data_IF_864237845933
#
_entry.id   IF_864237845933
#
_cell.length_a   1.000
_cell.length_b   1.000
_cell.length_c   1.000
_cell.angle_alpha   90.00
_cell.angle_beta   90.00
_cell.angle_gamma   90.00
#
_symmetry.space_group_name_H-M   'P 1'
#
loop_
_entity.id
_entity.type
_entity.pdbx_description
1 polymer ?
#
# COMPACT_ATOMS: atom_id res chain seq x y z
N UNK A 1 26.57 21.03 -84.01
CA UNK A 1 25.74 20.11 -84.94
C UNK A 1 26.72 18.77 -85.34
N UNK A 2 26.47 17.86 -84.43
CA UNK A 2 27.29 17.78 -83.66
C UNK A 2 28.36 16.77 -83.01
N UNK A 3 29.95 17.35 -82.68
CA UNK A 3 30.27 18.14 -81.68
C UNK A 3 29.83 16.92 -80.40
N UNK A 4 31.18 16.33 -79.60
CA UNK A 4 32.67 16.43 -79.55
C UNK A 4 33.06 15.84 -78.51
N UNK A 5 34.46 14.97 -78.21
CA UNK A 5 34.93 15.65 -76.80
C UNK A 5 34.27 14.30 -75.55
N UNK A 6 34.70 13.33 -75.13
CA UNK A 6 36.38 12.87 -75.07
C UNK A 6 37.17 13.53 -73.66
N UNK A 7 36.94 12.26 -72.77
CA UNK A 7 38.23 12.48 -71.26
C UNK A 7 37.54 13.35 -70.54
N UNK A 8 38.36 13.38 -69.32
CA UNK A 8 39.08 12.37 -68.22
C UNK A 8 39.16 12.09 -66.77
N UNK A 9 39.22 10.78 -66.67
CA UNK A 9 40.16 10.58 -65.37
C UNK A 9 40.22 11.85 -64.23
N UNK A 10 39.83 10.63 -63.10
CA UNK A 10 41.07 9.63 -62.36
C UNK A 10 40.16 9.23 -61.25
N UNK A 11 40.44 8.12 -61.37
CA UNK A 11 40.56 7.31 -59.91
C UNK A 11 42.10 7.88 -58.90
N UNK A 12 41.57 8.20 -57.95
CA UNK A 12 42.39 8.11 -56.49
C UNK A 12 41.92 7.29 -55.71
N UNK A 13 42.60 6.36 -55.41
CA UNK A 13 42.38 5.55 -54.20
C UNK A 13 42.62 5.74 -52.64
N UNK A 14 41.63 5.56 -52.08
CA UNK A 14 42.19 5.77 -50.74
C UNK A 14 42.11 4.59 -49.78
N UNK A 15 42.94 3.86 -49.52
CA UNK A 15 42.57 2.66 -48.58
C UNK A 15 41.87 2.19 -47.54
N UNK A 16 40.97 0.99 -47.15
CA UNK A 16 40.52 0.80 -46.46
C UNK A 16 41.08 0.81 -44.61
N UNK A 17 40.16 2.11 -44.05
CA UNK A 17 40.18 2.27 -42.65
C UNK A 17 38.89 1.81 -42.18
N UNK A 18 39.20 0.46 -41.78
CA UNK A 18 39.18 -0.28 -40.21
C UNK A 18 40.01 0.57 -39.57
N UNK A 19 39.77 1.62 -38.74
CA UNK A 19 39.88 2.21 -37.56
C UNK A 19 39.97 1.28 -36.49
N UNK A 20 40.16 0.32 -35.91
CA UNK A 20 40.43 -0.39 -34.85
C UNK A 20 39.80 0.64 -33.38
N UNK A 21 38.90 0.59 -32.69
CA UNK A 21 39.21 1.34 -31.53
C UNK A 21 40.01 0.05 -30.55
N UNK A 22 41.62 0.34 -30.43
CA UNK A 22 41.90 -0.53 -29.64
C UNK A 22 41.78 -1.35 -28.82
N UNK A 23 41.34 -2.16 -28.18
CA UNK A 23 41.22 -2.90 -26.90
C UNK A 23 42.36 -3.28 -26.53
N UNK A 24 42.82 -1.91 -25.12
CA UNK A 24 43.93 -2.10 -24.33
C UNK A 24 44.22 -3.31 -23.74
N UNK A 25 44.31 -4.47 -24.64
CA UNK A 25 44.55 -5.85 -24.02
C UNK A 25 46.31 -6.22 -24.11
N UNK A 26 46.66 -5.83 -22.99
CA UNK A 26 48.36 -5.51 -22.63
C UNK A 26 48.21 -7.73 -22.08
N UNK A 27 48.63 -8.59 -23.48
CA UNK A 27 48.78 -9.78 -22.93
C UNK A 27 50.05 -9.87 -21.99
N UNK A 28 50.20 -9.46 -20.61
CA UNK A 28 51.57 -9.78 -19.64
C UNK A 28 51.20 -11.48 -19.49
N UNK A 29 52.25 -12.17 -20.06
CA UNK A 29 52.22 -13.55 -19.39
C UNK A 29 53.62 -13.71 -18.73
N UNK A 30 53.22 -14.07 -17.15
CA UNK A 30 54.07 -14.27 -16.33
C UNK A 30 54.21 -13.27 -15.30
N UNK A 31 53.84 -13.06 -14.39
CA UNK A 31 54.64 -13.59 -12.82
C UNK A 31 53.36 -13.87 -11.76
N UNK A 32 52.97 -15.15 -10.52
CA UNK A 32 52.60 -15.87 -9.64
C UNK A 32 52.11 -14.58 -9.05
N UNK A 33 50.57 -14.08 -9.26
CA UNK A 33 49.73 -13.15 -7.77
C UNK A 33 48.23 -13.93 -7.98
N UNK A 34 47.99 -14.74 -6.85
CA UNK A 34 46.61 -14.89 -6.52
C UNK A 34 45.92 -13.50 -6.92
N UNK A 35 45.19 -13.81 -8.07
CA UNK A 35 43.45 -12.38 -8.18
C UNK A 35 42.91 -13.21 -7.07
N UNK A 36 42.54 -11.99 -5.88
CA UNK A 36 41.07 -12.42 -5.05
C UNK A 36 39.71 -11.91 -6.03
N UNK A 37 39.42 -12.75 -6.57
CA UNK A 37 37.75 -12.90 -6.89
C UNK A 37 37.05 -11.66 -5.99
N UNK A 38 37.12 -10.59 -6.35
CA UNK A 38 36.32 -9.29 -6.14
C UNK A 38 35.22 -9.62 -6.77
N UNK A 39 34.11 -10.26 -6.33
CA UNK A 39 32.95 -10.33 -6.80
C UNK A 39 32.43 -8.74 -6.28
N UNK A 40 32.60 -8.50 -7.23
CA UNK A 40 31.89 -6.34 -7.05
C UNK A 40 30.47 -6.29 -7.06
N UNK A 41 29.78 -7.62 -5.80
CA UNK A 41 28.47 -7.42 -5.92
C UNK A 41 28.02 -5.68 -5.92
N UNK A 42 26.90 -5.31 -7.24
CA UNK A 42 26.35 -4.23 -7.05
C UNK A 42 25.49 -3.44 -6.24
N UNK A 43 25.96 -2.21 -5.82
CA UNK A 43 25.45 -1.68 -4.61
C UNK A 43 23.80 -1.96 -4.88
N UNK A 44 23.43 -2.66 -3.32
CA UNK A 44 21.86 -2.88 -3.02
C UNK A 44 21.38 -1.56 -3.23
N UNK A 45 20.52 -1.07 -3.62
CA UNK A 45 19.78 0.21 -3.75
C UNK A 45 18.80 -0.30 -2.69
N UNK A 46 18.44 0.63 -1.80
CA UNK A 46 17.33 0.24 -0.38
C UNK A 46 17.11 1.90 -0.55
N UNK A 47 15.24 2.42 -0.58
CA UNK A 47 14.90 3.37 0.03
C UNK A 47 15.17 3.67 1.20
N UNK A 48 16.01 4.26 1.51
CA UNK A 48 16.68 4.89 2.47
C UNK A 48 15.72 6.62 2.71
N UNK A 49 16.00 7.26 4.47
CA UNK A 49 15.11 7.86 4.44
C UNK A 49 15.60 9.00 3.59
N UNK A 50 16.94 9.66 3.70
CA UNK A 50 17.06 10.89 2.40
C UNK A 50 16.60 10.55 1.56
N UNK A 51 16.55 9.14 0.45
CA UNK A 51 16.06 8.87 -0.44
C UNK A 51 14.50 8.98 -0.55
N UNK A 52 13.41 8.91 0.61
CA UNK A 52 12.12 8.82 0.91
C UNK A 52 12.04 10.56 0.85
N UNK A 53 13.17 11.20 1.58
CA UNK A 53 12.57 13.00 2.02
C UNK A 53 13.07 13.21 0.29
N UNK A 54 13.63 12.99 -0.63
CA UNK A 54 14.08 13.84 -1.23
C UNK A 54 12.59 13.10 -2.47
N UNK A 55 11.97 12.09 -2.51
CA UNK A 55 10.98 11.49 -3.43
C UNK A 55 9.58 12.15 -2.62
N UNK A 56 9.71 12.48 -1.31
CA UNK A 56 8.26 13.45 -0.85
C UNK A 56 8.27 14.90 -1.34
N UNK A 57 9.45 15.59 -1.34
CA UNK A 57 9.95 16.97 -2.14
C UNK A 57 9.45 17.18 -3.64
N UNK A 58 9.88 15.79 -4.40
CA UNK A 58 9.35 15.73 -5.64
C UNK A 58 8.12 15.94 -6.06
N UNK A 59 7.17 14.78 -5.34
CA UNK A 59 5.79 14.69 -5.35
C UNK A 59 4.95 16.00 -4.40
N UNK A 60 5.36 16.25 -4.13
CA UNK A 60 4.51 17.24 -3.34
C UNK A 60 3.84 18.15 -3.98
N UNK A 61 4.10 18.89 -5.32
CA UNK A 61 3.43 19.59 -6.25
C UNK A 61 2.78 18.78 -7.22
N UNK A 62 3.00 17.50 -7.35
CA UNK A 62 2.61 16.69 -8.37
C UNK A 62 0.72 16.27 -8.72
N UNK A 63 0.23 16.33 -9.77
CA UNK A 63 -1.07 16.19 -10.25
C UNK A 63 -0.64 14.16 -9.24
N UNK A 64 -1.93 13.51 -8.61
CA UNK A 64 -2.25 12.34 -7.89
C UNK A 64 -2.14 11.73 -9.68
N UNK A 65 -2.45 12.02 -10.39
CA UNK A 65 -2.38 10.68 -11.98
C UNK A 65 -1.07 10.36 -11.53
N UNK A 66 0.01 11.50 -12.07
CA UNK A 66 1.22 11.90 -12.45
C UNK A 66 2.21 10.67 -10.70
N UNK A 67 1.98 11.12 -9.33
CA UNK A 67 1.89 10.53 -8.75
C UNK A 67 1.65 8.89 -8.72
N UNK A 68 0.45 8.14 -9.05
CA UNK A 68 0.40 7.32 -9.29
C UNK A 68 1.34 6.70 -10.81
N UNK A 69 1.15 7.03 -11.83
CA UNK A 69 2.02 6.83 -12.74
C UNK A 69 3.28 6.01 -12.35
N UNK A 70 4.26 7.31 -11.30
CA UNK A 70 5.08 7.22 -10.82
C UNK A 70 5.45 6.05 -10.10
N UNK A 71 4.22 5.94 -9.13
CA UNK A 71 4.05 4.58 -8.08
C UNK A 71 4.27 2.93 -8.82
N UNK A 72 3.21 2.91 -10.04
CA UNK A 72 3.17 1.81 -10.84
C UNK A 72 4.61 1.62 -11.91
N UNK A 73 5.82 2.32 -11.85
CA UNK A 73 7.38 2.13 -12.37
C UNK A 73 7.88 2.12 -11.27
N UNK A 74 7.75 2.33 -10.30
CA UNK A 74 8.82 2.51 -9.05
C UNK A 74 8.53 1.57 -7.99
N UNK A 75 7.73 1.35 -7.91
CA UNK A 75 7.17 -0.05 -6.73
C UNK A 75 6.62 -1.42 -7.35
N UNK A 76 7.60 -2.56 -7.81
CA UNK A 76 6.75 -4.28 -7.78
C UNK A 76 5.45 -4.31 -6.70
N UNK A 77 4.95 -5.37 -6.83
CA UNK A 77 4.05 -5.85 -6.55
C UNK A 77 2.91 -4.45 -5.60
N UNK A 78 3.24 -3.65 -6.23
CA UNK A 78 2.04 -2.61 -5.65
C UNK A 78 0.27 -2.52 -5.82
N UNK A 79 -0.06 -2.73 -4.80
CA UNK A 79 -1.71 -2.84 -4.46
C UNK A 79 -2.21 -1.70 -3.81
N UNK A 80 -3.30 -1.56 -3.54
CA UNK A 80 -4.47 -0.31 -3.55
C UNK A 80 -4.90 -1.11 -1.59
N UNK A 81 -4.48 -0.30 -0.83
CA UNK A 81 -6.06 -1.33 0.23
C UNK A 81 -6.74 0.10 0.40
N UNK A 82 -8.17 -0.54 0.32
CA UNK A 82 -8.99 0.44 0.73
C UNK A 82 -10.86 -0.25 1.30
N UNK A 83 -11.06 0.85 2.15
CA UNK A 83 -12.30 0.64 2.62
C UNK A 83 -13.36 1.47 1.69
N UNK A 84 -13.24 1.66 0.56
CA UNK A 84 -14.24 2.21 -0.42
C UNK A 84 -14.63 3.46 0.10
N UNK A 85 -13.75 4.07 1.31
CA UNK A 85 -14.15 5.40 1.11
C UNK A 85 -13.70 6.26 0.08
N UNK A 86 -14.13 7.55 -0.49
CA UNK A 86 -14.13 8.25 -1.51
C UNK A 86 -13.19 8.16 -2.12
N UNK A 87 -11.83 8.79 -1.31
CA UNK A 87 -10.36 9.25 -1.49
C UNK A 87 -9.71 7.77 -2.22
N UNK A 88 -9.84 6.46 -1.75
CA UNK A 88 -9.60 5.15 -2.54
C UNK A 88 -10.61 4.70 -3.48
N UNK A 89 -11.58 5.46 -3.86
CA UNK A 89 -12.37 4.89 -4.95
C UNK A 89 -11.84 6.13 -6.27
N UNK A 90 -11.66 7.42 -5.68
CA UNK A 90 -10.83 8.25 -6.70
C UNK A 90 -9.37 7.49 -7.12
N UNK A 91 -8.84 7.40 -6.18
CA UNK A 91 -7.19 6.46 -6.43
C UNK A 91 -7.85 5.22 -7.57
N UNK A 92 -8.76 4.37 -7.34
CA UNK A 92 -8.74 3.40 -8.25
C UNK A 92 -9.19 3.67 -9.39
N UNK A 93 -10.30 4.78 -9.54
CA UNK A 93 -10.75 5.25 -11.13
C UNK A 93 -9.71 5.75 -12.15
N UNK A 94 -8.68 6.69 -11.02
CA UNK A 94 -7.44 7.17 -11.99
C UNK A 94 -6.37 5.78 -12.24
N UNK A 95 -6.07 4.46 -11.41
CA UNK A 95 -5.37 3.82 -11.62
C UNK A 95 -6.20 3.25 -13.16
N UNK A 96 -7.50 2.66 -13.10
CA UNK A 96 -8.18 2.07 -14.16
C UNK A 96 -7.89 2.98 -15.54
N UNK A 97 -7.73 4.64 -15.21
CA UNK A 97 -7.58 5.11 -16.55
C UNK A 97 -6.43 5.23 -17.03
N UNK A 98 -5.55 4.81 -16.27
CA UNK A 98 -3.39 4.49 -15.92
C UNK A 98 -3.57 3.23 -16.90
N UNK A 99 -4.30 1.85 -16.36
CA UNK A 99 -4.00 1.08 -17.01
C UNK A 99 -4.55 0.50 -18.51
N UNK A 100 -5.64 1.70 -18.87
CA UNK A 100 -5.89 1.90 -20.13
C UNK A 100 -4.91 2.36 -21.71
N UNK A 101 -4.09 3.24 -20.84
CA UNK A 101 -2.69 3.48 -21.04
C UNK A 101 -1.92 2.70 -21.45
N UNK A 102 -1.53 1.59 -20.70
CA UNK A 102 -0.46 0.81 -21.10
C UNK A 102 -1.42 -1.13 -20.09
N UNK A 103 -2.24 -1.83 -21.26
CA UNK A 103 -2.67 -2.54 -20.75
C UNK A 103 -2.16 -3.70 -20.42
N UNK A 104 -0.85 -4.15 -20.93
CA UNK A 104 0.07 -5.32 -20.74
C UNK A 104 0.80 -5.22 -19.41
N UNK A 105 0.37 -3.93 -18.65
CA UNK A 105 0.94 -3.98 -17.35
C UNK A 105 0.11 -4.83 -16.16
N UNK A 106 0.76 -4.90 -15.30
CA UNK A 106 0.45 -5.75 -13.68
C UNK A 106 -0.77 -4.31 -13.67
N UNK A 107 -2.39 -5.05 -13.31
CA UNK A 107 -3.38 -4.12 -12.29
C UNK A 107 -2.17 -3.74 -11.39
N UNK A 108 -3.41 -2.60 -10.57
CA UNK A 108 -3.08 -2.74 -9.28
C UNK A 108 -4.60 -3.07 -8.43
N UNK A 109 -4.22 -4.18 -7.46
CA UNK A 109 -5.00 -4.95 -7.24
C UNK A 109 -5.78 -4.59 -5.70
N UNK A 110 -6.82 -4.45 -5.39
CA UNK A 110 -7.45 -3.84 -4.18
C UNK A 110 -7.22 -5.01 -3.05
N UNK A 111 -6.64 -4.44 -1.65
CA UNK A 111 -7.15 -5.03 -0.69
C UNK A 111 -8.39 -4.47 0.52
N UNK A 112 -8.93 -5.34 0.37
CA UNK A 112 -10.56 -5.29 1.20
C UNK A 112 -10.34 -5.90 2.35
N UNK A 113 -10.65 -5.14 3.51
CA UNK A 113 -10.60 -5.78 4.78
C UNK A 113 -12.40 -5.62 5.72
N UNK A 114 -12.82 -7.11 5.00
CA UNK A 114 -13.95 -7.53 5.57
C UNK A 114 -14.39 -7.45 7.23
N UNK A 115 -14.70 -6.56 8.15
CA UNK A 115 -14.30 -6.59 9.41
C UNK A 115 -15.45 -7.45 9.96
N UNK A 116 -16.14 -8.10 9.06
CA UNK A 116 -17.79 -8.62 9.67
C UNK A 116 -18.80 -7.44 9.80
N UNK A 117 -18.34 -6.25 10.46
CA UNK A 117 -19.15 -5.31 10.93
C UNK A 117 -19.89 -3.86 10.19
N UNK A 118 -19.30 -4.43 8.56
CA UNK A 118 -19.26 -2.97 7.62
C UNK A 118 -20.66 -3.17 7.67
N UNK A 119 -21.00 -1.75 7.44
CA UNK A 119 -22.48 -1.35 6.68
C UNK A 119 -23.03 -2.47 5.55
N UNK A 120 -24.11 -2.64 5.27
CA UNK A 120 -24.69 -3.48 4.11
C UNK A 120 -24.55 -2.98 2.79
N UNK A 121 -24.41 -1.36 2.85
CA UNK A 121 -24.35 -0.28 2.03
C UNK A 121 -22.83 -0.09 1.14
N UNK A 122 -21.80 -0.71 1.81
CA UNK A 122 -20.54 -0.82 2.09
C UNK A 122 -19.99 -2.21 1.08
N UNK A 123 -20.74 -3.08 1.51
CA UNK A 123 -21.02 -4.33 0.58
C UNK A 123 -21.60 -4.00 -0.47
N UNK A 124 -22.63 -3.43 -0.61
CA UNK A 124 -23.53 -2.99 -1.66
C UNK A 124 -22.76 -2.04 -3.04
N UNK A 125 -21.69 -1.33 -1.69
CA UNK A 125 -20.80 -0.49 -3.28
C UNK A 125 -19.32 -1.45 -3.65
N UNK A 126 -18.76 -2.68 -2.52
CA UNK A 126 -17.72 -3.62 -3.14
C UNK A 126 -18.84 -3.91 -4.89
N UNK A 127 -19.67 -4.80 -4.11
CA UNK A 127 -20.05 -5.50 -5.40
C UNK A 127 -20.39 -4.53 -6.66
N UNK A 128 -20.46 -3.03 -6.99
CA UNK A 128 -20.70 -1.84 -7.67
C UNK A 128 -19.64 -2.01 -8.51
N UNK A 129 -18.52 -1.92 -7.47
CA UNK A 129 -17.11 -1.73 -7.84
C UNK A 129 -16.94 -2.65 -8.73
N UNK A 130 -17.08 -3.69 -8.09
CA UNK A 130 -16.58 -4.64 -9.05
C UNK A 130 -17.04 -4.88 -10.26
N UNK A 131 -18.50 -4.69 -10.44
CA UNK A 131 -19.44 -4.70 -11.56
C UNK A 131 -18.71 -3.43 -12.55
N UNK A 132 -18.19 -2.14 -11.77
CA UNK A 132 -17.52 -1.05 -12.86
C UNK A 132 -16.07 -1.52 -13.26
N UNK A 133 -15.53 -2.01 -12.68
CA UNK A 133 -14.29 -2.03 -12.93
C UNK A 133 -13.92 -3.63 -12.66
N UNK A 134 -14.52 -4.45 -13.26
CA UNK A 134 -14.38 -6.07 -13.80
C UNK A 134 -13.09 -6.64 -13.62
N UNK A 135 -11.84 -6.12 -14.36
CA UNK A 135 -10.48 -6.51 -14.48
C UNK A 135 -9.63 -5.92 -13.32
N UNK A 136 -10.04 -5.46 -12.60
CA UNK A 136 -9.48 -4.63 -11.16
C UNK A 136 -9.98 -5.91 -9.69
N UNK A 137 -9.15 -6.95 -9.78
CA UNK A 137 -9.48 -7.57 -8.38
C UNK A 137 -9.29 -7.46 -7.52
N UNK A 138 -10.03 -7.47 -5.90
CA UNK A 138 -10.41 -7.32 -5.08
C UNK A 138 -10.01 -8.71 -4.02
N UNK A 139 -9.07 -8.43 -3.44
CA UNK A 139 -8.57 -9.59 -2.37
C UNK A 139 -9.50 -9.24 -0.70
N UNK A 140 -10.32 -10.34 -0.38
CA UNK A 140 -11.08 -9.81 0.78
C UNK A 140 -10.73 -10.68 1.38
N UNK A 141 -9.63 -9.87 2.97
CA UNK A 141 -9.65 -10.96 4.04
C UNK A 141 -10.75 -10.31 4.92
N UNK A 142 -10.46 -11.63 5.44
CA UNK A 142 -11.97 -11.34 6.66
C UNK A 142 -10.54 -11.87 8.10
N UNK A 143 -11.14 -12.05 9.51
CA UNK A 143 -10.95 -12.19 10.95
C UNK A 143 -10.08 -13.60 10.84
N UNK A 144 -9.29 -14.38 10.98
CA UNK A 144 -8.97 -15.61 10.55
C UNK A 144 -10.20 -16.63 12.09
N UNK A 145 -10.46 -18.07 10.86
CA UNK A 145 -11.28 -18.92 11.47
C UNK A 145 -12.45 -18.22 11.47
N UNK A 146 -12.86 -17.19 10.85
CA UNK A 146 -14.30 -16.60 11.05
C UNK A 146 -15.00 -16.28 9.92
N UNK A 147 -16.18 -16.67 8.97
CA UNK A 147 -16.89 -15.94 7.89
C UNK A 147 -18.20 -15.16 8.13
N UNK A 148 -18.41 -14.83 9.64
CA UNK A 148 -19.73 -13.77 9.87
C UNK A 148 -19.32 -13.30 10.97
N UNK A 149 -20.52 -12.26 11.58
CA UNK A 149 -20.38 -12.05 12.92
C UNK A 149 -21.06 -13.01 13.79
N UNK A 150 -21.64 -13.78 13.11
CA UNK A 150 -22.28 -14.82 14.58
C UNK A 150 -21.29 -15.80 14.98
N UNK A 151 -20.65 -16.37 13.81
CA UNK A 151 -19.18 -17.42 14.36
C UNK A 151 -17.96 -15.78 15.00
N UNK A 152 -18.11 -14.82 14.90
CA UNK A 152 -17.20 -14.34 15.74
C UNK A 152 -17.57 -13.77 16.70
N UNK A 153 -18.96 -13.60 17.36
CA UNK A 153 -19.35 -13.28 18.58
C UNK A 153 -19.51 -14.83 19.74
N UNK A 154 -20.00 -16.04 18.44
CA UNK A 154 -19.37 -17.28 19.75
C UNK A 154 -18.05 -17.29 20.05
N UNK A 155 -17.57 -17.18 19.28
CA UNK A 155 -15.93 -17.25 19.25
C UNK A 155 -14.96 -16.20 20.73
N UNK A 156 -15.38 -15.28 20.46
CA UNK A 156 -14.77 -14.03 21.23
C UNK A 156 -15.84 -12.54 21.57
N UNK A 157 -16.98 -13.13 21.74
CA UNK A 157 -18.08 -12.83 22.55
C UNK A 157 -19.17 -11.62 22.13
N UNK A 158 -19.74 -11.86 22.42
CA UNK A 158 -20.86 -10.33 21.76
C UNK A 158 -20.54 -8.86 22.42
N UNK A 159 -20.49 -8.14 20.91
CA UNK A 159 -20.06 -6.74 20.97
C UNK A 159 -18.29 -6.34 21.99
N UNK A 160 -17.36 -7.15 21.56
CA UNK A 160 -16.24 -7.07 21.44
C UNK A 160 -15.56 -5.94 22.02
N UNK A 161 -16.14 -4.90 20.99
CA UNK A 161 -15.72 -3.37 20.23
C UNK A 161 -15.64 -2.59 21.87
N UNK A 162 -16.91 -2.95 22.56
CA UNK A 162 -17.07 -2.22 23.56
C UNK A 162 -15.89 -2.61 25.11
N UNK A 163 -16.23 -4.19 25.21
CA UNK A 163 -15.23 -5.03 25.94
C UNK A 163 -13.74 -4.94 25.97
N UNK A 164 -13.34 -4.88 24.88
CA UNK A 164 -11.79 -5.35 24.52
C UNK A 164 -11.53 -4.54 23.45
N UNK A 165 -11.72 -3.46 22.81
CA UNK A 165 -11.92 -2.59 22.10
C UNK A 165 -10.43 -2.62 20.74
N UNK A 166 -9.15 -2.58 22.07
CA UNK A 166 -7.91 -2.85 21.09
C UNK A 166 -7.78 -4.37 20.57
N UNK A 167 -7.80 -5.49 21.29
CA UNK A 167 -8.13 -6.72 20.73
C UNK A 167 -9.21 -6.90 19.88
N UNK A 168 -10.56 -6.02 19.50
CA UNK A 168 -11.10 -6.03 18.28
C UNK A 168 -10.70 -5.57 16.98
N UNK A 169 -10.19 -4.28 16.84
CA UNK A 169 -9.40 -4.01 16.03
C UNK A 169 -8.13 -4.55 15.47
N UNK A 170 -7.44 -5.34 16.38
CA UNK A 170 -6.09 -6.45 16.01
C UNK A 170 -7.12 -7.53 15.36
N UNK A 171 -7.82 -8.46 16.02
CA UNK A 171 -8.10 -9.35 14.77
C UNK A 171 -8.96 -8.90 13.85
N UNK A 172 -9.95 -7.82 14.00
CA UNK A 172 -10.65 -7.50 12.20
C UNK A 172 -10.18 -6.57 11.71
N UNK A 173 -8.92 -6.13 11.59
CA UNK A 173 -8.30 -5.01 11.08
C UNK A 173 -6.55 -5.26 11.21
N UNK A 174 -5.69 -5.28 11.65
CA UNK A 174 -4.61 -5.63 11.81
C UNK A 174 -3.76 -7.22 11.54
N UNK A 175 -4.73 -7.86 12.07
CA UNK A 175 -4.20 -9.16 11.63
C UNK A 175 -4.75 -9.50 10.20
N UNK A 176 -5.53 -9.40 9.65
CA UNK A 176 -5.91 -9.99 8.43
C UNK A 176 -5.29 -9.05 7.35
N UNK A 177 -4.66 -7.42 7.53
CA UNK A 177 -4.60 -7.00 6.71
C UNK A 177 -2.57 -7.50 6.64
N UNK A 178 -2.33 -7.56 7.89
CA UNK A 178 -0.53 -8.37 7.69
C UNK A 178 -0.67 -9.63 7.00
N UNK A 179 -1.51 -10.82 7.45
CA UNK A 179 -1.56 -11.80 6.58
C UNK A 179 -1.72 -11.67 5.07
N UNK A 180 -2.66 -10.48 4.77
CA UNK A 180 -3.19 -10.22 3.32
C UNK A 180 -1.41 -9.68 2.93
N UNK A 181 -0.76 -8.99 3.37
CA UNK A 181 0.56 -8.30 2.82
C UNK A 181 1.08 -9.60 2.82
N UNK A 182 1.66 -10.56 3.74
CA UNK A 182 2.64 -11.78 3.87
C UNK A 182 1.86 -13.04 2.59
N UNK A 183 0.50 -13.10 2.65
CA UNK A 183 0.56 -14.13 1.62
C UNK A 183 0.65 -13.46 0.02
N UNK A 184 -0.09 -12.33 -0.17
CA UNK A 184 0.21 -11.42 -1.28
C UNK A 184 1.80 -10.97 -1.86
N UNK A 185 2.35 -11.14 -1.04
CA UNK A 185 4.02 -10.20 -0.91
C UNK A 185 3.90 -9.15 -1.26
N UNK A 186 3.13 -8.17 -0.81
CA UNK A 186 2.78 -6.82 -0.53
C UNK A 186 3.95 -5.52 -0.59
N UNK A 187 4.47 -5.17 -1.39
CA UNK A 187 6.12 -4.21 -1.23
C UNK A 187 5.75 -2.89 -0.86
N UNK A 188 4.84 -2.30 -1.79
CA UNK A 188 4.31 -1.22 -1.75
C UNK A 188 2.31 -0.94 -1.40
N UNK A 189 2.02 0.06 -0.73
CA UNK A 189 0.26 -0.14 -0.72
C UNK A 189 0.14 1.50 -0.98
N UNK A 190 -1.56 1.60 -1.62
CA UNK A 190 -1.72 2.74 -1.87
C UNK A 190 -2.69 2.80 -1.01
N UNK A 191 -3.04 4.02 0.00
CA UNK A 191 -4.27 4.14 0.78
C UNK A 191 -4.93 5.51 0.77
N UNK A 192 -6.24 5.75 0.92
CA UNK A 192 -6.88 6.79 1.03
C UNK A 192 -7.14 7.98 2.08
N UNK A 193 -5.91 7.97 2.58
CA UNK A 193 -5.29 8.89 3.57
C UNK A 193 -5.04 10.56 3.21
N UNK A 194 -5.49 11.77 3.60
CA UNK A 194 -5.56 12.80 3.23
C UNK A 194 -4.69 13.97 4.36
N UNK A 195 -4.29 14.58 4.21
CA UNK A 195 -3.88 15.86 5.09
C UNK A 195 -5.17 16.91 5.70
N UNK A 196 -6.41 16.96 4.55
CA UNK A 196 -7.36 17.76 5.24
C UNK A 196 -8.61 16.73 5.96
N UNK A 197 -8.14 15.50 6.21
CA UNK A 197 -8.58 14.56 7.55
C UNK A 197 -8.49 14.82 8.59
N UNK A 198 -7.27 15.64 9.23
CA UNK A 198 -7.15 16.59 10.34
C UNK A 198 -6.03 15.32 10.99
N UNK A 199 -6.63 16.00 12.47
CA UNK A 199 -5.64 14.95 13.63
C UNK A 199 -4.00 14.61 13.49
N UNK A 200 -3.79 13.14 12.94
CA UNK A 200 -2.64 12.26 12.97
C UNK A 200 -2.33 12.71 11.29
N UNK A 201 -3.57 13.20 10.51
CA UNK A 201 -3.61 13.17 8.96
C UNK A 201 -2.64 13.91 8.77
N UNK A 202 -2.85 15.71 9.75
CA UNK A 202 -2.42 17.06 9.01
C UNK A 202 -1.12 17.12 8.52
N UNK A 203 -0.20 16.53 8.64
CA UNK A 203 1.31 16.83 8.14
C UNK A 203 1.74 15.16 7.41
N UNK A 204 1.28 14.31 7.03
CA UNK A 204 1.56 13.08 6.81
C UNK A 204 2.14 13.19 4.92
N UNK A 205 3.08 12.09 5.13
CA UNK A 205 3.84 12.73 3.64
C UNK A 205 3.43 11.54 2.66
N UNK A 206 3.58 12.03 0.85
CA UNK A 206 3.41 11.28 0.49
C UNK A 206 3.80 9.91 0.32
N UNK A 207 4.50 9.47 0.72
CA UNK A 207 5.82 7.87 0.80
C UNK A 207 6.13 8.19 2.31
N UNK A 208 5.60 6.95 2.89
CA UNK A 208 6.20 6.65 4.54
C UNK A 208 6.63 5.12 3.76
N UNK A 209 7.49 4.68 4.99
CA UNK A 209 7.85 3.64 5.50
C UNK A 209 7.54 2.99 6.54
N UNK A 210 7.07 1.59 6.49
CA UNK A 210 6.02 1.06 7.77
C UNK A 210 7.33 -0.39 8.55
N UNK A 211 8.16 0.22 8.83
CA UNK A 211 9.44 -0.68 9.26
C UNK A 211 8.57 -2.12 10.23
N UNK A 212 7.61 -1.74 10.69
CA UNK A 212 7.08 -3.07 10.92
C UNK A 212 6.40 -3.83 10.50
N UNK A 213 5.75 -3.75 9.34
CA UNK A 213 5.17 -4.58 8.07
C UNK A 213 6.06 -4.79 6.81
N UNK A 214 7.00 -3.85 7.13
CA UNK A 214 8.36 -3.89 5.69
C UNK A 214 7.76 -3.32 4.35
N UNK A 215 6.38 -2.81 4.06
CA UNK A 215 5.70 -2.26 3.34
C UNK A 215 6.05 -0.46 3.30
N UNK A 216 5.99 -0.41 1.48
CA UNK A 216 6.50 1.15 1.17
C UNK A 216 4.63 1.64 1.86
N UNK A 217 4.13 2.68 2.45
CA UNK A 217 2.45 2.83 2.27
C UNK A 217 2.73 4.56 1.37
N UNK A 218 1.68 4.35 0.34
CA UNK A 218 1.63 5.68 -0.34
C UNK A 218 0.38 6.52 -0.25
N UNK A 219 0.18 7.92 0.06
CA UNK A 219 -0.59 8.72 -0.06
C UNK A 219 -0.83 9.51 -1.45
N UNK A 220 -1.57 9.08 -2.44
CA UNK A 220 -1.16 9.87 -3.72
C UNK A 220 -1.93 11.09 -3.26
N UNK A 221 -3.38 11.10 -2.94
CA UNK A 221 -3.92 12.17 -2.61
C UNK A 221 -3.81 12.96 -1.43
N UNK A 222 -2.45 12.97 -0.82
CA UNK A 222 -2.72 13.39 0.37
C UNK A 222 -2.61 14.89 0.55
N UNK A 223 -2.57 15.72 -0.66
CA UNK A 223 -2.47 17.34 -0.60
C UNK A 223 -4.07 17.79 -0.96
N UNK A 224 -4.96 16.40 -1.60
CA UNK A 224 -6.24 16.97 -1.94
C UNK A 224 -7.18 17.29 -0.74
N UNK A 225 -7.87 18.06 -1.02
CA UNK A 225 -9.36 18.63 0.33
C UNK A 225 -10.01 17.24 -0.14
N UNK A 226 -11.13 17.43 0.96
CA UNK A 226 -12.36 16.79 0.75
C UNK A 226 -13.17 16.86 -0.53
N UNK A 227 -13.69 18.58 -0.66
CA UNK A 227 -13.77 19.16 -2.23
C UNK A 227 -13.33 18.67 -3.23
N UNK A 228 -11.80 18.32 -3.74
CA UNK A 228 -11.40 17.79 -4.68
C UNK A 228 -12.06 16.58 -4.85
N UNK A 229 -12.10 15.98 -4.09
CA UNK A 229 -12.31 14.22 -3.66
C UNK A 229 -13.55 13.88 -4.54
N UNK A 230 -15.03 14.40 -4.02
CA UNK A 230 -16.03 14.65 -4.19
C UNK A 230 -16.35 15.18 -5.59
N UNK A 231 -15.53 16.33 -5.94
CA UNK A 231 -15.97 16.47 -7.56
C UNK A 231 -14.93 15.68 -8.56
N UNK A 232 -14.24 15.40 -8.40
CA UNK A 232 -13.90 13.90 -9.10
C UNK A 232 -14.69 13.00 -9.28
N UNK A 233 -14.82 12.56 -8.06
CA UNK A 233 -15.81 11.56 -7.82
C UNK A 233 -17.53 11.58 -8.23
N UNK A 234 -18.15 12.70 -8.56
CA UNK A 234 -18.73 12.85 -9.20
C UNK A 234 -18.69 13.59 -10.64
N UNK A 235 -17.63 14.22 -11.02
CA UNK A 235 -17.46 14.18 -12.33
C UNK A 235 -17.29 13.15 -13.47
N UNK A 236 -16.21 12.14 -12.93
CA UNK A 236 -16.31 10.97 -13.37
C UNK A 236 -17.16 9.38 -12.80
N UNK A 237 -18.00 9.44 -12.32
CA UNK A 237 -19.14 9.00 -11.99
C UNK A 237 -18.79 7.51 -11.49
N UNK A 238 -18.12 7.89 -10.92
CA UNK A 238 -17.41 6.78 -9.53
C UNK A 238 -18.45 6.06 -8.83
N UNK A 239 -18.92 5.10 -8.62
CA UNK A 239 -19.56 4.47 -7.73
C UNK A 239 -19.47 4.55 -6.02
N UNK A 240 -19.87 5.66 -5.64
CA UNK A 240 -19.51 5.44 -3.88
C UNK A 240 -20.63 5.14 -3.23
N UNK A 241 -20.45 5.24 -1.78
CA UNK A 241 -21.22 4.51 -0.67
C UNK A 241 -22.75 5.68 -0.62
N UNK A 242 -23.87 5.26 -0.19
CA UNK A 242 -24.54 5.55 -0.47
C UNK A 242 -25.17 6.57 1.10
N UNK A 243 -24.63 6.17 1.86
CA UNK A 243 -24.59 6.63 3.17
C UNK A 243 -23.85 7.85 2.75
N UNK A 244 -22.55 8.43 1.86
CA UNK A 244 -22.64 9.64 1.87
C UNK A 244 -23.61 10.41 1.52
N UNK A 245 -24.61 10.37 0.83
CA UNK A 245 -25.72 11.36 0.95
C UNK A 245 -26.55 11.46 2.06
N UNK A 246 -26.49 9.98 3.30
CA UNK A 246 -27.28 10.64 4.10
C UNK A 246 -26.34 11.35 5.71
N UNK A 247 -25.25 11.40 4.94
CA UNK A 247 -24.21 12.38 6.13
C UNK A 247 -23.38 11.72 6.50
N UNK A 248 -22.94 10.62 6.49
CA UNK A 248 -21.66 10.04 6.70
C UNK A 248 -20.42 10.42 5.56
N UNK A 249 -19.76 11.50 6.09
CA UNK A 249 -18.44 11.66 5.09
C UNK A 249 -17.21 10.99 5.52
N UNK A 250 -17.13 9.86 6.52
CA UNK A 250 -16.20 8.81 6.80
C UNK A 250 -16.97 7.46 7.16
N UNK A 251 -17.10 6.56 6.30
CA UNK A 251 -17.69 4.76 6.56
C UNK A 251 -16.40 4.30 7.01
N UNK A 252 -16.84 3.19 8.39
CA UNK A 252 -16.18 2.03 8.43
C UNK A 252 -17.47 0.94 9.33
N UNK A 253 -17.08 0.19 10.23
CA UNK A 253 -17.67 -0.74 11.09
C UNK A 253 -18.84 0.05 11.65
N UNK A 254 -20.61 -0.30 11.67
CA UNK A 254 -21.54 0.30 11.97
C UNK A 254 -21.76 0.57 13.28
N UNK A 255 -21.06 0.07 14.27
CA UNK A 255 -21.29 0.43 15.45
C UNK A 255 -20.23 1.48 16.18
N UNK A 256 -19.48 2.18 15.27
CA UNK A 256 -18.37 3.40 15.58
C UNK A 256 -18.56 4.59 14.07
N UNK A 257 -19.82 4.38 14.19
CA UNK A 257 -19.55 5.51 13.01
C UNK A 257 -21.01 5.87 13.23
N UNK A 258 -21.08 7.49 12.87
CA UNK A 258 -22.26 8.13 12.90
C UNK A 258 -22.46 9.36 11.76
N UNK A 259 -23.22 9.63 11.22
CA UNK A 259 -23.57 10.97 10.34
C UNK A 259 -22.53 12.29 11.27
N UNK A 260 -22.74 12.56 10.47
CA UNK A 260 -21.94 14.35 10.81
C UNK A 260 -22.89 15.57 10.00
N UNK A 261 -22.90 16.86 10.78
CA UNK A 261 -23.82 18.04 10.38
C UNK A 261 -22.82 18.63 9.51
N UNK A 262 -23.43 19.26 8.66
CA UNK A 262 -22.46 20.23 7.73
C UNK A 262 -21.70 21.58 8.65
N UNK A 263 -20.76 21.67 7.85
CA UNK A 263 -19.62 22.02 8.53
C UNK A 263 -18.78 21.28 9.95
N UNK A 264 -19.25 20.40 9.97
CA UNK A 264 -18.13 19.22 10.78
C UNK A 264 -17.67 18.48 10.02
N UNK A 265 -16.41 18.59 11.02
CA UNK A 265 -15.05 18.07 10.48
C UNK A 265 -16.03 16.24 9.53
N UNK A 266 -14.93 16.23 8.58
CA UNK A 266 -15.06 15.11 7.87
C UNK A 266 -14.98 13.76 8.66
N UNK A 267 -14.07 13.44 9.48
CA UNK A 267 -13.96 12.35 10.51
C UNK A 267 -14.60 12.73 11.64
N UNK A 268 -15.29 13.08 12.07
CA UNK A 268 -16.19 13.73 13.59
C UNK A 268 -17.35 12.46 13.64
N UNK A 269 -17.08 11.66 12.90
CA UNK A 269 -18.36 10.71 13.12
C UNK A 269 -17.91 9.25 13.38
N UNK A 270 -16.75 9.35 13.57
CA UNK A 270 -15.88 8.22 14.07
C UNK A 270 -15.07 8.59 15.30
N UNK A 271 -15.38 7.77 15.88
CA UNK A 271 -15.08 7.54 17.41
C UNK A 271 -15.57 8.50 18.45
N UNK A 272 -16.87 8.94 18.36
CA UNK A 272 -17.36 9.74 18.99
C UNK A 272 -17.58 9.52 20.72
N UNK A 273 -16.79 10.56 21.36
CA UNK A 273 -17.06 10.13 22.52
C UNK A 273 -15.24 9.13 22.99
N UNK A 274 -14.60 8.63 22.16
CA UNK A 274 -13.32 8.25 22.68
C UNK A 274 -12.25 9.06 22.41
N UNK A 275 -11.10 8.96 23.16
CA UNK A 275 -9.87 9.07 23.02
C UNK A 275 -9.31 8.88 21.47
N UNK A 276 -9.66 8.48 20.71
CA UNK A 276 -9.23 7.70 19.45
C UNK A 276 -9.36 8.36 18.53
N UNK A 277 -7.95 8.94 17.86
CA UNK A 277 -8.17 9.33 16.04
C UNK A 277 -7.20 8.77 14.92
N UNK A 278 -7.24 8.02 15.10
CA UNK A 278 -6.75 6.69 14.28
C UNK A 278 -6.68 5.44 14.22
N UNK A 279 -6.63 4.84 12.98
CA UNK A 279 -7.02 3.50 13.41
C UNK A 279 -5.95 2.44 13.20
N UNK A 280 -6.04 1.07 14.33
CA UNK A 280 -5.01 0.91 14.11
C UNK A 280 -4.19 0.23 13.17
N UNK A 281 -4.36 0.14 11.61
CA UNK A 281 -4.19 -0.38 10.64
C UNK A 281 -3.21 0.57 10.10
N UNK A 282 -3.18 1.87 10.82
CA UNK A 282 -2.16 2.93 10.63
C UNK A 282 -0.81 3.31 11.83
N UNK A 283 -1.00 2.69 12.92
CA UNK A 283 -0.37 3.10 13.56
C UNK A 283 1.07 2.36 13.86
N UNK A 284 2.53 3.29 13.88
CA UNK A 284 3.92 2.98 13.59
C UNK A 284 4.29 2.23 14.38
N UNK A 285 3.39 2.05 15.45
CA UNK A 285 4.03 0.98 16.98
C UNK A 285 2.63 0.65 16.76
N UNK A 286 1.96 -0.61 15.99
CA UNK A 286 1.21 -0.48 16.80
C UNK A 286 0.83 -0.82 18.43
N UNK A 287 -0.11 -0.58 19.25
CA UNK A 287 0.03 -1.00 20.61
C UNK A 287 -0.09 -2.33 21.05
N UNK A 288 -0.73 -2.99 19.49
CA UNK A 288 -0.67 -4.38 19.58
C UNK A 288 0.44 -4.74 19.53
N UNK A 289 1.67 -4.68 18.47
CA UNK A 289 3.37 -5.36 19.34
C UNK A 289 3.51 -5.56 20.61
N UNK A 290 3.09 -4.34 21.11
CA UNK A 290 3.88 -4.50 23.08
C UNK A 290 2.32 -5.48 23.40
N UNK A 291 1.07 -5.58 23.12
CA UNK A 291 0.40 -6.47 23.37
C UNK A 291 0.90 -8.05 23.12
N UNK A 292 1.01 -8.31 21.78
CA UNK A 292 1.51 -9.55 21.62
C UNK A 292 2.62 -10.10 22.36
N UNK A 293 3.43 -9.23 22.48
CA UNK A 293 4.86 -8.77 23.39
C UNK A 293 4.27 -9.73 24.98
N UNK A 294 2.98 -8.96 25.26
CA UNK A 294 2.32 -9.09 26.30
C UNK A 294 1.66 -10.69 26.24
N UNK A 295 1.10 -10.86 25.75
CA UNK A 295 0.69 -12.19 25.52
C UNK A 295 1.71 -13.76 25.04
N UNK A 296 2.55 -13.49 24.59
CA UNK A 296 3.36 -14.24 24.47
C UNK A 296 4.35 -14.66 25.88
N UNK A 297 4.65 -13.42 26.22
CA UNK A 297 5.15 -13.30 27.61
C UNK A 297 4.10 -14.32 28.98
N UNK A 298 2.86 -14.17 28.64
CA UNK A 298 1.76 -14.56 29.47
C UNK A 298 1.54 -16.02 29.13
N UNK A 299 1.54 -16.51 28.05
CA UNK A 299 1.66 -17.76 27.39
C UNK A 299 3.16 -18.70 27.78
N UNK A 300 4.08 -17.81 28.15
CA UNK A 300 5.48 -18.66 28.47
C UNK A 300 5.42 -18.59 30.12
N UNK A 301 4.87 -17.48 30.88
CA UNK A 301 4.46 -17.74 31.96
C UNK A 301 3.83 -19.00 32.27
N UNK A 302 2.81 -19.08 31.17
CA UNK A 302 1.72 -20.10 31.76
C UNK A 302 2.43 -21.75 31.24
N UNK A 303 2.96 -21.65 30.60
CA UNK A 303 3.73 -22.39 30.33
C UNK A 303 4.76 -22.91 31.28
N UNK A 304 5.38 -22.04 31.62
CA UNK A 304 6.65 -22.40 32.69
C UNK A 304 5.98 -23.04 34.43
N UNK A 305 5.32 -22.48 34.52
CA UNK A 305 4.13 -22.27 35.53
C UNK A 305 3.54 -24.01 35.34
N UNK A 306 3.14 -24.49 34.37
CA UNK A 306 2.59 -25.67 33.90
C UNK A 306 4.00 -26.92 34.40
N UNK A 307 5.29 -25.98 34.41
CA UNK A 307 6.63 -27.32 33.53
C UNK A 307 6.97 -27.10 35.02
N UNK A 308 7.00 -26.29 35.91
CA UNK A 308 7.29 -26.29 37.23
C UNK A 308 6.46 -26.70 38.37
N UNK A 309 5.04 -27.01 37.94
CA UNK A 309 4.20 -27.69 38.41
C UNK A 309 4.64 -29.28 38.58
N UNK A 310 4.94 -29.88 37.55
CA UNK A 310 5.20 -31.23 36.57
C UNK A 310 6.16 -31.58 37.59
N UNK A 311 7.56 -30.35 37.89
CA UNK A 311 8.52 -30.73 38.29
C UNK A 311 8.25 -31.38 39.87
N UNK A 312 7.55 -30.03 40.13
CA UNK A 312 6.98 -30.56 41.70
C UNK A 312 6.35 -31.78 42.73
N UNK A 313 6.07 -32.68 41.73
CA UNK A 313 5.74 -33.85 42.02
C UNK A 313 6.88 -34.73 41.82
N UNK A 314 7.55 -35.68 42.63
CA UNK A 314 7.80 -36.69 43.05
C UNK A 314 7.32 -36.74 44.58
N UNK A 315 6.68 -37.64 44.81
CA UNK A 315 6.35 -38.35 45.77
C UNK A 315 6.54 -37.97 47.31
N UNK A 316 5.13 -38.09 48.11
CA UNK A 316 5.31 -39.08 49.10
C UNK A 316 4.04 -39.85 49.08
#
# INVERSE_FOLDING_TARGET
MPTFISESSSQVSLPDMKLECESGYVSGQNSEYSSPSSSTTLPRVTLTKPHIDHLNNMLEDMHPMDILRFCKVMFPNLYQSTAFGLTGLATMDMLSKIQKEHPNTPTVDLIFLDTLYHFKETHDLVDRVKARYPNVPVHIYKPDGVNNAEEFEDMYGKEMWNTASEMYDWIVKVEPLQRAYDELKVAAVLNGRRRSQGAARGSIPIIEIDDERGVVKINPLATWSFKQVDAYIKENNVPYNALLDQGYKSVGDWHSTVPVKEGEDERAGRWKGQDKTECGIHNKQSRYSEFVAMMERKQQEEKLAAALEKVALPTV
#
